data_IF_287902771103
#
_entry.id   IF_287902771103
#
_cell.length_a   1.000
_cell.length_b   1.000
_cell.length_c   1.000
_cell.angle_alpha   90.00
_cell.angle_beta   90.00
_cell.angle_gamma   90.00
#
_symmetry.space_group_name_H-M   'P 1'
#
loop_
_entity.id
_entity.type
_entity.pdbx_description
1 polymer ?
#
# COMPACT_ATOMS: atom_id res chain seq x y z
N UNK A 1 -0.03 32.09 33.06
CA UNK A 1 -0.38 31.75 32.28
C UNK A 1 0.16 30.03 31.95
N UNK A 2 -1.06 28.88 32.35
CA UNK A 2 -0.35 27.45 32.93
C UNK A 2 -0.04 26.65 31.77
N UNK A 3 1.34 26.74 31.17
CA UNK A 3 1.53 26.11 30.55
C UNK A 3 0.96 24.33 30.13
N UNK A 4 0.23 24.45 29.26
CA UNK A 4 -0.88 23.49 28.62
C UNK A 4 0.37 22.32 28.74
N UNK A 5 -0.11 21.38 29.27
CA UNK A 5 0.90 20.07 29.29
C UNK A 5 0.75 19.97 27.59
N UNK A 6 2.36 19.35 27.28
CA UNK A 6 2.20 19.01 25.74
C UNK A 6 1.31 17.64 25.52
N UNK A 7 0.80 16.99 26.53
CA UNK A 7 -0.44 15.88 26.47
C UNK A 7 -1.46 16.24 26.13
N UNK A 8 -1.84 17.80 26.49
CA UNK A 8 -3.35 18.00 25.91
C UNK A 8 -2.84 18.72 24.79
N UNK A 9 -1.63 19.24 24.51
CA UNK A 9 -1.75 19.21 23.28
C UNK A 9 -1.39 18.69 21.95
N UNK A 10 -1.46 17.47 21.99
CA UNK A 10 -1.20 16.31 21.45
C UNK A 10 -2.75 15.53 21.27
N UNK A 11 -3.33 15.53 22.18
CA UNK A 11 -4.41 14.89 22.42
C UNK A 11 -5.52 15.95 21.79
N UNK A 12 -5.66 17.32 21.97
CA UNK A 12 -6.11 18.40 20.86
C UNK A 12 -5.87 18.19 19.38
N UNK A 13 -4.95 17.60 18.88
CA UNK A 13 -4.55 18.05 17.96
C UNK A 13 -5.04 16.30 16.78
N UNK A 14 -4.67 15.21 17.85
CA UNK A 14 -5.27 14.01 17.62
C UNK A 14 -6.66 14.22 17.40
N UNK A 15 -7.33 14.64 17.91
CA UNK A 15 -8.90 14.64 18.53
C UNK A 15 -9.23 15.78 16.73
N UNK A 16 -8.51 16.79 17.00
CA UNK A 16 -9.27 17.40 15.44
C UNK A 16 -8.61 17.05 13.97
N UNK A 17 -7.53 16.05 14.16
CA UNK A 17 -7.44 15.00 12.30
C UNK A 17 -8.46 14.13 12.53
N UNK A 18 -8.67 13.41 14.01
CA UNK A 18 -9.69 12.58 13.66
C UNK A 18 -11.33 13.25 13.38
N UNK A 19 -11.61 14.05 13.81
CA UNK A 19 -12.71 15.02 13.48
C UNK A 19 -12.98 15.44 11.54
N UNK A 20 -11.50 15.64 11.41
CA UNK A 20 -12.45 15.89 9.79
C UNK A 20 -12.19 15.15 8.67
N UNK A 21 -11.51 13.43 9.30
CA UNK A 21 -11.34 12.30 8.71
C UNK A 21 -12.35 11.26 8.89
N UNK A 22 -13.53 11.79 9.11
CA UNK A 22 -14.58 10.00 8.93
C UNK A 22 -14.42 9.14 7.81
N UNK A 23 -13.29 9.16 6.89
CA UNK A 23 -12.96 7.66 5.97
C UNK A 23 -11.39 8.08 5.54
N UNK A 24 -10.49 9.04 5.91
CA UNK A 24 -9.17 9.18 6.13
C UNK A 24 -7.96 8.93 6.40
N UNK A 25 -8.26 8.07 7.78
CA UNK A 25 -7.89 7.44 8.62
C UNK A 25 -6.82 5.71 8.08
N UNK A 26 -8.39 5.85 7.49
CA UNK A 26 -8.79 3.97 6.79
C UNK A 26 -7.65 4.01 5.54
N UNK A 27 -6.92 5.12 4.63
CA UNK A 27 -6.56 4.85 3.84
C UNK A 27 -4.79 5.17 4.14
N UNK A 28 -4.37 4.07 4.55
CA UNK A 28 -2.72 3.77 4.52
C UNK A 28 -2.57 3.02 3.40
N UNK A 29 -1.82 3.47 2.64
CA UNK A 29 -1.30 2.81 1.01
C UNK A 29 -0.27 1.98 1.72
N UNK A 30 0.15 1.08 0.63
CA UNK A 30 1.01 -0.45 0.74
C UNK A 30 2.37 0.83 1.30
N UNK A 31 2.89 -0.35 2.23
CA UNK A 31 4.24 0.27 2.40
C UNK A 31 5.69 -0.91 2.34
N UNK A 32 6.24 -0.17 1.49
CA UNK A 32 7.64 -1.03 0.96
C UNK A 32 9.03 -0.52 1.95
N UNK A 33 9.47 -1.79 2.80
CA UNK A 33 10.54 -1.67 3.45
C UNK A 33 11.58 -2.34 3.16
N UNK A 34 12.78 -1.69 2.51
CA UNK A 34 13.98 -1.70 2.32
C UNK A 34 15.09 -2.40 3.77
N UNK A 35 15.05 -3.38 4.75
CA UNK A 35 15.95 -3.61 5.92
C UNK A 35 17.05 -3.87 5.11
N UNK A 36 18.31 -3.36 5.59
CA UNK A 36 19.41 -4.07 5.58
C UNK A 36 19.65 -5.19 5.67
N UNK A 37 20.60 -6.24 5.10
CA UNK A 37 20.88 -7.71 4.83
C UNK A 37 21.14 -8.27 6.61
N UNK A 38 21.16 -7.36 7.50
CA UNK A 38 21.17 -7.48 9.44
C UNK A 38 19.88 -7.64 9.76
N UNK A 39 18.83 -7.36 9.15
CA UNK A 39 17.81 -7.11 9.93
C UNK A 39 16.60 -7.71 8.86
N UNK A 40 16.85 -8.26 7.74
CA UNK A 40 16.32 -9.44 6.85
C UNK A 40 15.53 -10.73 7.24
N UNK A 41 15.93 -10.71 8.91
CA UNK A 41 15.19 -11.70 9.54
C UNK A 41 14.46 -11.44 10.70
N UNK A 42 13.90 -9.57 10.66
CA UNK A 42 13.32 -9.18 11.89
C UNK A 42 11.84 -9.18 11.27
N UNK A 43 11.09 -9.45 11.97
CA UNK A 43 9.36 -9.74 11.54
C UNK A 43 8.36 -8.11 11.64
N UNK A 44 9.44 -7.68 10.99
CA UNK A 44 8.45 -5.94 10.72
C UNK A 44 7.24 -5.48 10.54
N UNK A 45 6.52 -6.72 9.39
CA UNK A 45 5.42 -6.89 9.48
C UNK A 45 4.44 -7.00 10.66
N UNK A 46 4.84 -7.82 11.99
CA UNK A 46 3.91 -8.38 12.74
C UNK A 46 4.00 -7.02 14.03
N UNK A 47 4.65 -5.50 13.30
CA UNK A 47 4.93 -4.92 14.89
C UNK A 47 3.28 -4.34 14.75
N UNK A 48 2.66 -4.20 16.10
CA UNK A 48 1.82 -3.89 16.48
C UNK A 48 1.20 -2.07 15.78
N UNK A 49 2.21 -1.14 14.96
CA UNK A 49 2.36 -0.28 14.98
C UNK A 49 1.75 -0.34 12.75
N UNK A 50 2.06 -1.30 12.38
CA UNK A 50 1.75 -2.23 11.44
C UNK A 50 1.00 -3.07 10.81
N UNK A 51 0.22 -3.00 12.08
CA UNK A 51 -0.86 -4.27 11.99
C UNK A 51 -2.22 -4.20 11.13
N UNK A 52 -2.30 -4.85 10.25
CA UNK A 52 -3.22 -4.60 9.25
C UNK A 52 -2.98 -3.81 8.58
N UNK A 53 -1.72 -3.36 8.06
CA UNK A 53 -0.95 -2.79 6.96
C UNK A 53 -0.73 -3.65 5.87
N UNK A 54 -1.47 -3.17 4.84
CA UNK A 54 -0.33 -3.96 3.37
C UNK A 54 1.60 -3.66 3.59
N UNK A 55 2.22 -4.65 3.41
CA UNK A 55 3.73 -4.16 3.98
C UNK A 55 4.35 -5.03 3.32
N UNK A 56 5.28 -4.99 2.20
CA UNK A 56 6.15 -5.45 1.36
C UNK A 56 7.35 -5.40 2.10
N UNK A 57 8.44 -6.34 1.45
CA UNK A 57 9.87 -6.33 1.49
C UNK A 57 10.66 -6.02 0.10
N UNK A 58 11.34 -4.75 -0.13
CA UNK A 58 12.17 -5.06 -1.03
C UNK A 58 13.62 -5.18 -1.08
N UNK A 59 14.48 -4.92 -1.80
CA UNK A 59 15.80 -4.86 -2.07
C UNK A 59 16.22 -3.48 -2.65
N UNK A 60 16.68 -2.58 -2.37
CA UNK A 60 16.70 -0.99 -2.79
C UNK A 60 18.01 -1.30 -3.83
N UNK A 61 17.44 -1.33 -5.01
CA UNK A 61 18.17 -1.75 -6.27
C UNK A 61 17.46 -0.81 -7.60
N UNK A 62 18.60 -0.27 -8.31
CA UNK A 62 18.36 0.55 -9.75
C UNK A 62 16.66 -0.29 -10.25
N UNK A 63 16.75 -1.72 -10.74
CA UNK A 63 15.25 -2.63 -11.00
C UNK A 63 14.60 -2.57 -10.47
N UNK A 64 14.50 -2.04 -9.23
CA UNK A 64 13.36 -2.30 -8.38
C UNK A 64 12.37 -1.05 -8.88
N UNK A 65 13.77 -0.10 -8.42
CA UNK A 65 13.18 1.71 -9.13
C UNK A 65 12.71 1.78 -10.27
N UNK A 66 13.45 1.42 -11.22
CA UNK A 66 12.73 0.77 -12.09
C UNK A 66 11.23 0.20 -12.94
N UNK A 67 11.57 -0.45 -11.98
CA UNK A 67 9.95 -1.23 -11.92
C UNK A 67 9.00 -0.98 -11.33
N UNK A 68 9.34 0.41 -10.36
CA UNK A 68 8.37 1.51 -9.92
C UNK A 68 7.81 2.24 -10.61
N UNK A 69 9.00 2.62 -11.46
CA UNK A 69 8.32 3.49 -12.22
C UNK A 69 7.93 3.40 -13.83
N UNK A 70 8.01 2.24 -14.14
CA UNK A 70 6.99 1.64 -15.13
C UNK A 70 5.92 1.54 -15.00
N UNK A 71 5.44 1.16 -13.22
CA UNK A 71 3.99 0.99 -12.99
C UNK A 71 3.49 2.11 -13.66
N UNK A 72 2.40 2.04 -14.19
CA UNK A 72 1.12 2.58 -15.10
C UNK A 72 0.45 3.16 -13.83
N UNK A 73 -0.20 4.55 -14.01
CA UNK A 73 -1.83 4.53 -13.50
C UNK A 73 -2.58 4.27 -13.79
N UNK A 74 -3.46 3.58 -12.67
CA UNK A 74 -4.51 2.90 -13.28
C UNK A 74 -5.48 3.48 -13.66
N UNK A 75 -6.31 3.70 -15.14
CA UNK A 75 -7.28 4.83 -15.80
C UNK A 75 -8.53 4.05 -15.32
N UNK A 76 -9.26 4.83 -14.58
CA UNK A 76 -10.24 4.55 -13.98
C UNK A 76 -11.45 3.98 -14.95
N UNK A 77 -12.74 3.00 -15.05
CA UNK A 77 -12.84 2.47 -15.71
C UNK A 77 -14.14 3.73 -16.13
N UNK A 78 -14.10 4.77 -15.34
CA UNK A 78 -14.97 5.68 -15.34
C UNK A 78 -15.32 6.48 -17.21
N UNK A 79 -13.74 6.96 -17.32
CA UNK A 79 -13.34 7.49 -18.74
C UNK A 79 -14.21 7.10 -19.89
N UNK A 80 -14.98 6.23 -20.24
CA UNK A 80 -14.73 5.44 -21.81
C UNK A 80 -16.35 5.56 -22.10
N UNK A 81 -16.89 6.96 -21.36
CA UNK A 81 -18.32 7.34 -22.09
C UNK A 81 -18.35 8.67 -22.08
N UNK A 82 -18.37 9.55 -23.42
CA UNK A 82 -18.60 10.88 -23.59
C UNK A 82 -17.28 11.95 -23.52
N UNK A 83 -16.75 11.85 -25.05
CA UNK A 83 -16.13 13.30 -25.52
C UNK A 83 -17.16 14.41 -25.78
N UNK A 84 -16.83 15.23 -24.57
CA UNK A 84 -17.18 16.80 -24.86
C UNK A 84 -15.73 17.64 -24.22
N UNK A 85 -15.13 18.10 -24.90
CA UNK A 85 -14.26 19.26 -24.97
C UNK A 85 -14.59 20.84 -24.02
N UNK A 86 -14.80 20.68 -22.97
CA UNK A 86 -15.20 21.92 -22.24
C UNK A 86 -15.50 21.98 -20.78
N UNK A 87 -14.61 20.69 -20.18
CA UNK A 87 -15.00 21.13 -18.93
C UNK A 87 -13.24 21.15 -18.27
N UNK A 88 -13.16 22.35 -17.55
CA UNK A 88 -12.06 22.37 -16.38
C UNK A 88 -12.70 21.33 -15.28
N UNK A 89 -12.12 19.90 -15.05
CA UNK A 89 -12.56 19.45 -14.55
C UNK A 89 -11.15 19.14 -13.82
N UNK A 90 -11.24 20.37 -12.29
CA UNK A 90 -10.47 20.26 -11.30
C UNK A 90 -11.12 18.60 -10.41
N UNK A 91 -10.39 17.56 -10.45
CA UNK A 91 -9.89 16.84 -9.32
C UNK A 91 -9.74 15.70 -9.93
N UNK A 92 -8.46 15.17 -9.65
CA UNK A 92 -8.13 13.87 -9.88
C UNK A 92 -7.09 13.84 -8.59
N UNK A 93 -8.21 13.01 -8.08
CA UNK A 93 -7.81 11.85 -6.59
C UNK A 93 -6.51 11.59 -6.71
N UNK A 94 -5.82 11.79 -5.47
CA UNK A 94 -4.11 11.13 -5.25
C UNK A 94 -4.04 9.73 -5.08
N UNK A 95 -4.93 8.82 -5.53
CA UNK A 95 -5.17 7.33 -5.21
C UNK A 95 -5.31 6.49 -6.87
N UNK A 96 -3.87 6.72 -7.21
CA UNK A 96 -3.59 6.14 -8.56
C UNK A 96 -3.11 4.87 -7.40
N UNK A 97 -3.27 3.47 -7.81
CA UNK A 97 -2.97 2.54 -6.77
C UNK A 97 -1.86 1.71 -8.01
N UNK A 98 -0.87 2.08 -7.70
CA UNK A 98 0.37 1.12 -8.80
C UNK A 98 0.39 -0.33 -8.41
N UNK A 99 -0.22 -1.29 -8.95
CA UNK A 99 -0.63 -2.34 -9.39
C UNK A 99 0.46 -3.27 -10.87
N UNK A 100 0.80 -4.24 -10.20
CA UNK A 100 1.47 -4.89 -11.57
C UNK A 100 -0.05 -5.95 -11.66
N UNK A 101 -0.29 -6.15 -12.29
CA UNK A 101 -1.94 -7.57 -13.23
C UNK A 101 -1.10 -8.24 -13.74
N UNK A 102 -0.60 -9.46 -13.19
CA UNK A 102 -0.18 -10.59 -14.05
C UNK A 102 -1.71 -11.16 -14.52
N UNK A 103 -1.32 -11.61 -15.88
CA UNK A 103 -2.20 -12.16 -16.57
C UNK A 103 -2.62 -12.88 -15.94
N UNK A 104 -4.70 -13.07 -16.26
CA UNK A 104 -5.14 -14.52 -15.50
C UNK A 104 -5.03 -15.56 -16.34
N UNK A 105 -4.68 -15.46 -17.69
CA UNK A 105 -4.21 -16.73 -18.69
C UNK A 105 -3.16 -17.81 -18.73
N UNK A 106 -2.80 -17.29 -17.64
CA UNK A 106 -1.36 -18.93 -17.40
C UNK A 106 -0.77 -18.45 -16.48
N UNK A 107 -1.42 -19.14 -15.64
CA UNK A 107 -0.58 -19.61 -14.02
C UNK A 107 0.02 -20.70 -13.97
N UNK A 108 1.30 -21.01 -13.75
CA UNK A 108 1.53 -22.70 -13.57
C UNK A 108 1.96 -22.45 -11.65
N UNK A 109 1.35 -23.83 -11.19
CA UNK A 109 2.14 -24.04 -9.49
C UNK A 109 2.45 -25.43 -9.54
N UNK A 110 3.30 -25.30 -8.80
CA UNK A 110 4.22 -26.52 -8.44
C UNK A 110 3.63 -27.10 -7.18
N UNK A 111 2.91 -28.42 -6.93
CA UNK A 111 2.67 -28.75 -6.14
C UNK A 111 3.01 -30.43 -5.39
N UNK A 112 3.79 -30.34 -4.01
CA UNK A 112 3.88 -31.19 -3.79
C UNK A 112 5.54 -32.25 -4.56
N UNK A 113 6.52 -31.47 -4.91
CA UNK A 113 7.45 -32.18 -5.99
C UNK A 113 7.80 -32.95 -5.51
N UNK A 114 8.63 -33.06 -3.95
CA UNK A 114 9.07 -33.95 -3.42
C UNK A 114 8.28 -34.90 -2.43
N UNK A 115 7.00 -35.05 -2.89
CA UNK A 115 5.91 -36.45 -2.19
C UNK A 115 6.20 -36.59 -0.48
N UNK A 116 6.47 -35.43 0.36
CA UNK A 116 6.61 -35.53 1.69
C UNK A 116 5.31 -34.63 2.41
N UNK A 117 4.76 -33.72 1.62
CA UNK A 117 3.50 -32.85 1.95
C UNK A 117 2.53 -33.19 1.41
N UNK A 118 2.14 -34.25 2.13
CA UNK A 118 0.85 -35.36 1.60
C UNK A 118 -0.74 -34.33 2.32
N UNK A 119 -0.49 -33.94 3.62
CA UNK A 119 -1.66 -32.98 3.97
C UNK A 119 -1.63 -31.83 3.41
N UNK A 120 -0.60 -31.40 2.80
CA UNK A 120 -0.99 -30.00 1.78
C UNK A 120 -1.48 -30.16 0.61
N UNK A 121 -1.18 -31.58 -0.05
CA UNK A 121 -1.51 -32.00 -1.56
C UNK A 121 -3.06 -33.03 -1.47
N UNK A 122 -4.02 -33.10 -0.75
CA UNK A 122 -4.76 -33.72 -0.17
C UNK A 122 -5.97 -32.89 -0.24
#
# INVERSE_FOLDING_TARGET
LPAASWKDAAQSFVSAVSSDQSGALSRRGPVVLFPSASLADFPFESLPCLDGQAVSRGVASAAMLATLSDMQPLASPADTLERDPAVVSTVSSPQQHLQIRPSQSAGYFVLNPSGDLSCTEA
#
